data_IF_033840358372
#
_entry.id   IF_033840358372
#
_cell.length_a   1.000
_cell.length_b   1.000
_cell.length_c   1.000
_cell.angle_alpha   90.00
_cell.angle_beta   90.00
_cell.angle_gamma   90.00
#
_symmetry.space_group_name_H-M   'P 1'
#
loop_
_entity.id
_entity.type
_entity.pdbx_description
1 polymer ?
#
# COMPACT_ATOMS: atom_id res chain seq x y z
N UNK A 1 -26.70 -42.86 0.83
CA UNK A 1 -26.51 -42.84 2.39
C UNK A 1 -25.52 -41.79 2.27
N UNK A 2 -25.64 -40.64 3.17
CA UNK A 2 -24.83 -39.56 3.25
C UNK A 2 -24.97 -39.37 4.70
N UNK A 3 -24.44 -39.37 5.55
CA UNK A 3 -24.40 -39.44 7.64
C UNK A 3 -23.48 -37.69 7.37
N UNK A 4 -24.31 -37.05 8.15
CA UNK A 4 -23.12 -36.58 8.95
C UNK A 4 -23.91 -35.28 9.77
N UNK A 5 -24.36 -35.68 10.67
CA UNK A 5 -24.97 -34.67 11.92
C UNK A 5 -23.94 -33.93 12.56
N UNK A 6 -23.73 -32.64 12.50
CA UNK A 6 -23.07 -31.90 13.76
C UNK A 6 -23.77 -30.93 14.16
N UNK A 7 -24.18 -30.71 15.30
CA UNK A 7 -24.43 -29.87 16.15
C UNK A 7 -23.59 -28.62 15.86
N UNK A 8 -24.07 -27.35 16.28
CA UNK A 8 -24.72 -26.91 17.91
C UNK A 8 -24.70 -25.21 17.08
N UNK A 9 -26.53 -25.21 17.97
CA UNK A 9 -26.62 -23.90 18.20
C UNK A 9 -27.45 -24.40 19.51
N UNK A 10 -26.86 -23.62 20.51
CA UNK A 10 -28.03 -22.84 21.65
C UNK A 10 -26.81 -22.11 22.08
N UNK A 11 -27.43 -20.42 22.52
CA UNK A 11 -26.63 -19.51 22.81
C UNK A 11 -27.31 -19.62 24.56
N UNK A 12 -26.37 -18.24 25.19
CA UNK A 12 -27.25 -18.05 26.62
C UNK A 12 -26.67 -18.94 27.68
N UNK A 13 -26.11 -18.16 28.42
CA UNK A 13 -26.30 -18.15 29.75
C UNK A 13 -26.11 -16.25 30.23
N UNK A 14 -27.18 -15.75 30.66
CA UNK A 14 -27.38 -15.49 32.34
C UNK A 14 -26.22 -14.09 32.46
N UNK A 15 -26.72 -12.90 33.27
CA UNK A 15 -27.52 -12.65 34.10
C UNK A 15 -27.58 -11.20 34.40
N UNK A 16 -28.65 -10.62 35.44
CA UNK A 16 -28.79 -9.46 36.11
C UNK A 16 -27.79 -8.39 36.38
N UNK A 17 -28.02 -7.36 35.94
CA UNK A 17 -28.21 -6.05 36.82
C UNK A 17 -26.96 -6.02 37.93
N UNK A 18 -26.28 -4.80 38.08
CA UNK A 18 -25.41 -4.33 38.47
C UNK A 18 -25.55 -2.70 38.18
N UNK A 19 -26.26 -1.74 39.60
CA UNK A 19 -26.63 -0.20 39.65
C UNK A 19 -25.32 -0.18 39.41
N UNK A 20 -25.55 1.23 39.13
CA UNK A 20 -24.67 2.42 39.38
C UNK A 20 -23.34 2.55 40.45
N UNK A 21 -22.15 2.71 40.02
CA UNK A 21 -21.73 3.49 41.33
C UNK A 21 -20.42 4.76 40.61
N UNK A 22 -20.82 5.55 41.46
CA UNK A 22 -20.16 6.97 41.06
C UNK A 22 -18.88 7.08 42.00
N UNK A 23 -17.51 6.93 41.51
CA UNK A 23 -16.41 7.60 42.42
C UNK A 23 -15.35 7.90 41.51
N UNK A 24 -15.29 9.47 41.64
CA UNK A 24 -14.27 10.51 41.24
C UNK A 24 -12.86 9.45 41.69
N UNK A 25 -12.24 9.46 40.68
CA UNK A 25 -10.31 9.06 41.39
C UNK A 25 -9.86 9.56 40.08
N UNK A 26 -9.19 10.59 40.44
CA UNK A 26 -7.89 10.87 39.60
C UNK A 26 -6.79 10.18 38.82
N UNK A 27 -6.75 9.12 38.22
CA UNK A 27 -5.47 8.10 37.17
C UNK A 27 -5.28 9.22 36.15
N UNK A 28 -3.69 9.51 36.11
CA UNK A 28 -3.54 10.00 35.17
C UNK A 28 -3.52 9.55 33.73
N UNK A 29 -3.82 10.39 32.40
CA UNK A 29 -3.52 10.61 31.13
C UNK A 29 -2.54 9.49 30.90
N UNK A 30 -2.75 8.41 31.11
CA UNK A 30 -2.45 7.08 29.76
C UNK A 30 -3.25 7.22 28.54
N UNK A 31 -2.47 8.44 27.89
CA UNK A 31 -2.92 8.14 26.62
C UNK A 31 -2.93 6.95 25.90
N UNK A 32 -4.27 6.02 26.13
CA UNK A 32 -4.28 4.43 25.22
C UNK A 32 -3.94 4.61 23.83
N UNK A 33 -3.39 4.75 23.22
CA UNK A 33 -2.70 4.42 22.04
C UNK A 33 -3.64 3.26 21.43
N UNK A 34 -4.65 3.82 21.15
CA UNK A 34 -5.85 3.08 20.29
C UNK A 34 -5.24 2.69 18.99
N UNK A 35 -4.67 1.17 19.35
CA UNK A 35 -3.99 0.67 18.47
C UNK A 35 -5.49 -0.10 17.73
N UNK A 36 -5.73 0.48 16.66
CA UNK A 36 -7.00 -0.16 15.63
C UNK A 36 -5.68 -0.47 14.99
N UNK A 37 -6.28 -1.79 14.27
CA UNK A 37 -4.78 -2.50 13.35
C UNK A 37 -4.91 -1.65 12.13
N UNK A 38 -3.60 -1.59 11.79
CA UNK A 38 -3.50 -0.83 10.58
C UNK A 38 -3.92 -1.44 9.69
N UNK A 39 -5.04 -0.42 9.06
CA UNK A 39 -5.59 -1.31 7.82
C UNK A 39 -4.62 -1.40 6.69
N UNK A 40 -3.75 -1.03 6.58
CA UNK A 40 -2.49 -1.44 5.99
C UNK A 40 -1.10 -2.10 6.51
N UNK A 41 -0.81 -3.14 5.76
CA UNK A 41 0.53 -4.00 5.76
C UNK A 41 1.75 -3.43 5.92
N UNK A 42 1.61 -1.86 5.76
CA UNK A 42 3.14 -1.38 5.78
C UNK A 42 3.54 0.10 6.29
N UNK A 43 4.17 0.58 6.28
CA UNK A 43 4.40 2.22 7.78
C UNK A 43 5.07 2.92 5.66
N UNK A 44 4.35 3.96 6.04
CA UNK A 44 4.83 5.11 4.79
C UNK A 44 5.95 5.39 5.52
N UNK A 45 7.38 5.21 5.25
CA UNK A 45 8.82 5.55 5.68
C UNK A 45 9.50 6.53 5.04
N UNK A 46 9.42 5.80 3.44
CA UNK A 46 10.13 6.66 2.57
C UNK A 46 9.42 8.28 2.32
N UNK A 47 10.38 9.05 1.86
CA UNK A 47 9.42 10.36 1.36
C UNK A 47 9.86 10.30 -0.45
N UNK A 48 9.46 10.82 -1.17
CA UNK A 48 8.74 10.88 -2.34
C UNK A 48 10.36 10.86 -3.25
N UNK A 49 11.40 11.92 -2.59
CA UNK A 49 12.89 11.97 -3.77
C UNK A 49 13.08 10.38 -3.24
N UNK A 50 13.16 9.61 -2.25
CA UNK A 50 13.90 8.38 -2.18
C UNK A 50 13.17 7.59 -2.87
N UNK A 51 11.91 7.41 -2.88
CA UNK A 51 11.29 6.59 -3.95
C UNK A 51 11.57 6.77 -5.25
N UNK A 52 11.82 7.88 -5.60
CA UNK A 52 12.18 8.43 -7.32
C UNK A 52 13.63 8.15 -7.02
N UNK A 53 14.62 8.41 -5.89
CA UNK A 53 16.17 7.51 -6.64
C UNK A 53 15.69 5.92 -6.81
N UNK A 54 15.24 5.05 -5.74
CA UNK A 54 14.72 3.90 -6.22
C UNK A 54 14.47 3.35 -7.50
N UNK A 55 13.53 4.05 -7.90
CA UNK A 55 12.48 3.77 -9.14
C UNK A 55 13.68 4.27 -10.43
N UNK A 56 14.90 5.14 -10.28
CA UNK A 56 16.22 5.86 -10.99
C UNK A 56 16.68 4.44 -11.75
N UNK A 57 17.57 3.90 -10.09
CA UNK A 57 18.63 3.21 -9.33
C UNK A 57 18.31 1.52 -10.34
N UNK A 58 16.84 1.22 -9.92
CA UNK A 58 16.09 0.42 -10.53
C UNK A 58 16.36 0.22 -12.48
N UNK A 59 16.19 1.17 -13.08
CA UNK A 59 15.91 1.65 -14.36
C UNK A 59 17.38 1.44 -14.83
N UNK A 60 17.91 1.76 -13.89
CA UNK A 60 19.59 1.66 -14.67
C UNK A 60 20.52 0.75 -14.69
N UNK A 61 20.04 -0.22 -13.47
CA UNK A 61 20.57 -1.70 -12.97
C UNK A 61 19.23 -2.24 -14.47
N UNK A 62 18.20 -2.33 -14.68
CA UNK A 62 17.47 -3.11 -15.49
C UNK A 62 17.76 -2.53 -17.17
N UNK A 63 18.37 -1.76 -17.08
CA UNK A 63 19.11 -1.30 -18.39
C UNK A 63 18.08 -0.42 -19.38
N UNK A 64 16.32 -0.01 -18.76
CA UNK A 64 15.13 0.17 -19.12
C UNK A 64 15.34 1.72 -19.64
N UNK A 65 16.57 2.63 -19.15
CA UNK A 65 16.71 4.23 -19.81
C UNK A 65 17.89 4.10 -20.61
N UNK A 66 17.85 2.86 -21.57
CA UNK A 66 18.66 2.65 -22.51
C UNK A 66 17.57 2.17 -23.78
N UNK A 67 16.56 1.42 -23.26
CA UNK A 67 16.21 0.93 -24.65
C UNK A 67 14.96 1.60 -24.59
N UNK A 68 14.12 2.30 -23.98
CA UNK A 68 13.00 2.27 -23.60
C UNK A 68 12.31 3.47 -23.03
N UNK A 69 12.77 4.00 -22.01
CA UNK A 69 12.81 5.14 -21.92
C UNK A 69 13.71 6.55 -20.86
N UNK A 70 13.06 7.97 -21.31
CA UNK A 70 13.80 8.67 -20.94
C UNK A 70 13.78 8.70 -19.28
N UNK A 71 14.95 9.36 -18.91
CA UNK A 71 15.16 9.78 -17.02
C UNK A 71 14.11 10.57 -16.52
N UNK A 72 13.38 11.25 -17.35
CA UNK A 72 12.77 12.12 -17.26
C UNK A 72 11.69 11.97 -16.95
N UNK A 73 11.15 12.59 -15.13
CA UNK A 73 9.82 11.72 -14.48
C UNK A 73 8.68 12.70 -14.71
N UNK A 74 7.59 12.25 -15.78
CA UNK A 74 6.04 12.28 -16.02
C UNK A 74 5.62 12.91 -14.91
N UNK A 75 4.92 12.09 -13.82
CA UNK A 75 4.53 11.66 -12.84
C UNK A 75 4.93 10.54 -11.65
N UNK A 76 4.72 11.67 -10.29
CA UNK A 76 4.84 10.70 -8.97
C UNK A 76 3.75 10.74 -8.11
N UNK A 77 3.12 9.58 -7.61
CA UNK A 77 1.95 9.13 -6.98
C UNK A 77 2.10 8.44 -5.80
N UNK A 78 1.62 8.66 -4.63
CA UNK A 78 1.38 7.92 -3.60
C UNK A 78 -0.02 6.67 -3.68
N UNK A 79 -0.22 5.61 -3.47
CA UNK A 79 -1.13 4.74 -3.56
C UNK A 79 -1.38 3.98 -2.76
N UNK A 80 -2.36 3.33 -2.34
CA UNK A 80 -2.34 2.09 -1.43
C UNK A 80 -2.86 0.80 -2.81
N UNK A 81 -2.25 -0.31 -2.61
CA UNK A 81 -2.76 -1.40 -3.47
C UNK A 81 -3.66 -2.19 -3.24
N UNK A 82 -4.37 -2.30 -3.82
CA UNK A 82 -5.76 -2.94 -3.81
C UNK A 82 -5.58 -4.47 -3.61
N UNK A 83 -5.04 -4.86 -2.92
CA UNK A 83 -4.66 -6.42 -2.81
C UNK A 83 -5.41 -6.61 -1.36
N UNK A 84 -5.24 -8.19 -1.27
CA UNK A 84 -5.80 -8.46 -0.31
C UNK A 84 -5.45 -8.25 0.87
N UNK A 85 -4.11 -7.74 1.06
CA UNK A 85 -3.23 -7.21 2.27
C UNK A 85 -2.94 -5.60 1.49
N UNK A 86 -3.90 -4.50 1.49
CA UNK A 86 -2.80 -3.34 0.86
C UNK A 86 -1.80 -2.94 1.95
N UNK A 87 -0.94 -2.44 0.87
CA UNK A 87 0.42 -1.53 1.36
C UNK A 87 0.63 -0.02 0.64
N UNK A 88 1.06 0.88 1.29
CA UNK A 88 1.62 2.14 0.62
C UNK A 88 2.45 1.75 -0.13
N UNK A 89 2.45 2.15 -1.61
CA UNK A 89 3.40 2.17 -2.31
C UNK A 89 3.38 3.85 -3.23
N UNK A 90 4.79 3.73 -3.76
CA UNK A 90 5.15 5.07 -4.75
C UNK A 90 5.08 4.45 -6.24
N UNK A 91 4.03 4.91 -7.11
CA UNK A 91 4.40 4.53 -8.38
C UNK A 91 4.65 6.30 -9.36
N UNK A 92 5.95 5.22 -9.84
CA UNK A 92 7.21 6.79 -10.73
C UNK A 92 6.63 6.65 -11.64
N UNK A 93 6.20 7.57 -12.78
CA UNK A 93 6.27 7.84 -14.15
C UNK A 93 7.21 8.07 -15.02
N UNK A 94 7.93 7.36 -15.61
CA UNK A 94 8.70 7.83 -16.78
C UNK A 94 8.12 8.16 -18.20
N UNK A 95 8.79 9.28 -19.04
CA UNK A 95 8.69 9.16 -20.06
C UNK A 95 9.06 8.23 -21.11
N UNK A 96 8.58 7.65 -22.48
CA UNK A 96 9.02 7.02 -22.82
C UNK A 96 9.67 7.71 -24.12
N UNK A 97 10.83 7.03 -24.37
CA UNK A 97 11.48 7.29 -25.68
C UNK A 97 11.03 7.17 -26.89
N UNK A 98 10.06 6.10 -27.07
CA UNK A 98 9.30 6.07 -28.40
C UNK A 98 9.07 7.66 -29.08
N UNK A 99 9.27 7.25 -30.49
CA UNK A 99 9.45 8.31 -31.46
C UNK A 99 7.66 9.34 -31.39
N UNK A 100 7.58 10.53 -30.85
CA UNK A 100 6.59 11.11 -30.89
C UNK A 100 6.37 11.18 -32.77
N UNK A 101 6.57 10.56 -33.60
CA UNK A 101 6.78 10.80 -35.13
C UNK A 101 5.47 9.83 -35.26
N UNK A 102 5.48 8.66 -35.04
CA UNK A 102 4.29 8.01 -34.64
C UNK A 102 3.01 8.38 -34.02
N UNK A 103 2.29 9.74 -34.51
CA UNK A 103 1.34 10.43 -34.05
C UNK A 103 -0.10 9.48 -33.90
N UNK A 104 -0.27 7.55 -34.21
CA UNK A 104 -1.13 7.08 -33.84
C UNK A 104 -0.43 6.61 -32.52
N UNK A 105 0.09 6.28 -31.64
CA UNK A 105 0.55 5.57 -30.47
C UNK A 105 0.51 6.55 -29.56
N UNK A 106 -0.02 6.92 -28.34
CA UNK A 106 0.47 7.67 -27.51
C UNK A 106 1.97 6.88 -26.51
N UNK A 107 2.43 7.44 -26.85
CA UNK A 107 4.11 7.31 -25.83
C UNK A 107 3.37 6.74 -24.30
N UNK A 108 3.39 5.42 -24.01
CA UNK A 108 2.87 4.83 -22.96
C UNK A 108 4.36 4.80 -22.09
N UNK A 109 3.88 6.12 -20.88
CA UNK A 109 5.08 5.67 -19.94
C UNK A 109 5.16 4.43 -19.29
N UNK A 110 6.61 4.44 -18.64
CA UNK A 110 7.24 3.27 -17.71
C UNK A 110 6.19 3.80 -16.61
N UNK A 111 5.87 2.75 -16.22
CA UNK A 111 5.27 2.94 -14.62
C UNK A 111 5.93 2.17 -13.52
N UNK A 112 6.72 2.48 -12.45
CA UNK A 112 7.56 1.69 -11.73
C UNK A 112 6.49 1.78 -9.91
N UNK A 113 6.47 0.73 -9.17
CA UNK A 113 6.22 0.65 -8.54
C UNK A 113 7.07 0.53 -6.98
N UNK A 114 7.29 1.57 -6.42
CA UNK A 114 7.97 1.55 -5.08
C UNK A 114 7.42 1.21 -3.64
N UNK A 115 7.70 0.05 -2.92
CA UNK A 115 6.98 0.09 -1.95
C UNK A 115 7.58 1.16 -0.82
N UNK A 116 6.57 1.50 -0.40
CA UNK A 116 6.55 3.11 0.87
C UNK A 116 7.37 2.97 1.89
N UNK A 117 7.99 1.78 2.58
CA UNK A 117 8.75 1.22 3.56
C UNK A 117 9.69 1.11 3.03
N UNK A 118 10.13 -0.02 2.52
CA UNK A 118 11.23 -0.74 2.57
C UNK A 118 12.32 -0.18 1.01
N UNK A 119 11.35 0.50 -0.25
CA UNK A 119 11.90 0.62 -1.36
C UNK A 119 12.61 0.08 -2.09
N UNK A 120 12.00 -1.05 -1.82
CA UNK A 120 12.15 -2.50 -2.39
C UNK A 120 10.88 -1.96 -4.00
N UNK A 121 11.21 -2.07 -5.33
CA UNK A 121 10.69 -2.29 -5.96
C UNK A 121 9.60 -3.41 -6.48
N UNK A 122 8.68 -3.72 -6.71
CA UNK A 122 7.21 -4.19 -6.49
C UNK A 122 6.83 -4.50 -7.74
N UNK A 123 6.91 -3.54 -8.65
CA UNK A 123 6.05 -4.04 -10.11
C UNK A 123 6.51 -2.84 -10.83
N UNK A 124 6.68 -3.22 -12.37
CA UNK A 124 7.07 -2.30 -13.02
C UNK A 124 6.13 -2.32 -14.51
N UNK A 125 5.95 -1.45 -15.55
CA UNK A 125 5.16 -2.00 -16.85
C UNK A 125 4.86 -0.72 -17.11
N UNK A 126 4.50 -1.25 -18.92
CA UNK A 126 3.95 0.60 -19.15
C UNK A 126 2.34 0.28 -19.30
N UNK A 127 2.17 1.71 -18.99
CA UNK A 127 0.69 2.09 -19.33
C UNK A 127 0.25 3.31 -19.65
#
# INVERSE_FOLDING_TARGET
MVKRNLMVVMLALFLSGCSYIPFFSKGKEEASASSAPSVYANKVVLNKRDALKAAQDFMVKEGLDQEFVSRKVTKIKKLATQEKSPRWVWEVYFESKEDANLKFWKTSPLMVQVDAETGQVLNWGRR
#
